data_IF_180334257140
#
_entry.id   IF_180334257140
#
_cell.length_a   1.000
_cell.length_b   1.000
_cell.length_c   1.000
_cell.angle_alpha   90.00
_cell.angle_beta   90.00
_cell.angle_gamma   90.00
#
_symmetry.space_group_name_H-M   'P 1'
#
loop_
_entity.id
_entity.type
_entity.pdbx_description
1 polymer ?
#
# COMPACT_ATOMS: atom_id res chain seq x y z
N UNK A 1 0.66 10.71 -0.12
CA UNK A 1 -0.50 10.52 1.16
C UNK A 1 -0.42 9.55 1.83
N UNK A 2 -0.79 8.47 0.87
CA UNK A 2 -1.18 6.73 1.24
C UNK A 2 0.46 6.29 1.48
N UNK A 3 1.83 6.27 0.24
CA UNK A 3 2.69 5.37 0.90
C UNK A 3 2.98 6.33 2.54
N UNK A 4 2.99 7.58 2.86
CA UNK A 4 3.71 7.96 4.18
C UNK A 4 2.20 7.33 5.41
N UNK A 5 1.15 7.05 4.88
CA UNK A 5 0.24 6.34 6.35
C UNK A 5 1.13 4.67 6.00
N UNK A 6 1.25 4.15 5.24
CA UNK A 6 1.51 2.98 5.40
C UNK A 6 2.98 2.43 5.86
N UNK A 7 3.94 3.64 5.76
CA UNK A 7 5.06 3.54 6.40
C UNK A 7 4.80 4.27 7.75
N UNK A 8 4.28 5.29 8.26
CA UNK A 8 3.73 5.17 9.71
C UNK A 8 3.16 3.98 10.26
N UNK A 9 1.94 3.08 9.30
CA UNK A 9 2.08 1.74 10.19
C UNK A 9 2.99 0.85 10.34
N UNK A 10 3.87 0.52 9.52
CA UNK A 10 4.82 -0.24 9.29
C UNK A 10 6.08 0.26 10.80
N UNK A 11 6.28 1.36 10.70
CA UNK A 11 6.99 1.74 11.84
C UNK A 11 6.39 1.31 13.00
N UNK A 12 5.15 1.92 13.70
CA UNK A 12 3.97 1.55 14.78
C UNK A 12 4.15 -0.06 14.79
N UNK A 13 3.68 -0.58 14.24
CA UNK A 13 3.91 -1.99 14.20
C UNK A 13 5.43 -2.79 14.24
N UNK A 14 6.38 -2.68 13.73
CA UNK A 14 7.76 -2.96 14.07
C UNK A 14 8.42 -2.40 15.81
N UNK A 15 7.73 -1.32 15.94
CA UNK A 15 8.18 -0.37 16.93
C UNK A 15 7.36 -1.59 18.09
N UNK A 16 6.12 -1.72 18.16
CA UNK A 16 5.37 -2.35 19.03
C UNK A 16 5.74 -3.74 19.14
N UNK A 17 6.25 -4.41 17.72
CA UNK A 17 6.66 -5.81 17.93
C UNK A 17 7.80 -6.02 19.14
N UNK A 18 9.01 -4.95 18.51
CA UNK A 18 10.61 -4.71 19.46
C UNK A 18 10.28 -4.45 20.54
N UNK A 19 9.20 -3.47 21.20
CA UNK A 19 9.15 -3.41 22.32
C UNK A 19 7.60 -4.27 23.07
N UNK A 20 7.64 -5.82 23.02
CA UNK A 20 6.50 -6.50 23.01
C UNK A 20 7.27 -7.13 24.34
N UNK A 21 9.06 -6.92 24.27
CA UNK A 21 9.33 -7.76 25.51
C UNK A 21 8.71 -9.06 25.92
N UNK A 22 8.86 -9.84 24.89
CA UNK A 22 8.45 -11.55 24.39
C UNK A 22 6.95 -11.99 24.91
N UNK A 23 5.93 -10.84 25.43
CA UNK A 23 4.35 -11.04 25.52
C UNK A 23 3.92 -11.59 24.27
N UNK A 24 3.01 -12.61 24.30
CA UNK A 24 3.16 -13.17 22.97
C UNK A 24 1.52 -12.50 22.95
N UNK A 25 0.90 -12.04 23.54
CA UNK A 25 -0.32 -11.51 22.78
C UNK A 25 0.15 -9.87 22.10
N UNK A 26 0.77 -9.37 22.51
CA UNK A 26 1.58 -7.84 22.05
C UNK A 26 1.67 -8.26 20.71
N UNK A 27 2.98 -9.64 20.46
CA UNK A 27 3.84 -9.45 19.42
C UNK A 27 2.79 -10.20 18.10
N UNK A 28 1.51 -10.86 19.17
CA UNK A 28 0.12 -10.95 17.84
C UNK A 28 -0.57 -9.84 17.20
N UNK A 29 -0.64 -8.92 18.08
CA UNK A 29 -0.91 -7.79 17.51
C UNK A 29 -0.42 -6.92 16.65
N UNK A 30 1.25 -6.83 17.31
CA UNK A 30 1.70 -6.15 16.04
C UNK A 30 2.21 -6.79 14.99
N UNK A 31 2.23 -8.07 14.71
CA UNK A 31 2.38 -9.28 13.70
C UNK A 31 0.92 -8.42 12.88
N UNK A 32 -0.35 -8.72 13.63
CA UNK A 32 -1.03 -7.92 12.78
C UNK A 32 -1.38 -6.98 12.13
N UNK A 33 -0.77 -5.95 12.74
CA UNK A 33 -0.63 -4.16 12.42
C UNK A 33 -0.03 -4.48 10.85
N UNK A 34 1.54 -5.11 11.02
CA UNK A 34 2.29 -5.49 10.09
C UNK A 34 1.56 -6.63 8.91
N UNK A 35 1.19 -7.20 9.08
CA UNK A 35 0.54 -7.64 7.85
C UNK A 35 -0.82 -6.82 7.53
N UNK A 36 -1.62 -5.95 7.66
CA UNK A 36 -2.58 -5.20 7.23
C UNK A 36 -1.99 -4.29 6.59
N UNK A 37 -0.83 -3.88 6.57
CA UNK A 37 -0.35 -2.89 6.52
C UNK A 37 0.91 -3.56 4.79
N UNK A 38 1.31 -4.35 4.67
CA UNK A 38 1.34 -5.41 3.74
C UNK A 38 0.36 -5.62 2.60
N UNK A 39 -0.43 -5.90 3.21
CA UNK A 39 -1.86 -6.11 2.54
C UNK A 39 -2.52 -4.64 1.64
N UNK A 40 -2.38 -3.67 2.64
CA UNK A 40 -2.82 -2.43 2.14
C UNK A 40 -1.46 -1.87 0.96
N UNK A 41 -0.37 -2.36 1.11
CA UNK A 41 0.76 -1.65 0.15
C UNK A 41 0.33 -2.55 -1.29
N UNK A 42 0.31 -3.59 -1.11
CA UNK A 42 0.48 -4.45 -2.10
C UNK A 42 -1.07 -3.89 -3.16
N UNK A 43 -2.36 -4.07 -2.52
CA UNK A 43 -3.55 -3.32 -2.79
C UNK A 43 -3.53 -2.43 -3.58
N UNK A 44 -3.01 -1.39 -3.11
CA UNK A 44 -2.20 -0.14 -3.56
C UNK A 44 -1.66 0.09 -4.89
N UNK A 45 -0.44 -0.98 -4.72
CA UNK A 45 0.22 -1.55 -6.09
C UNK A 45 -0.44 -1.82 -7.15
N UNK A 46 -1.14 -3.06 -6.86
CA UNK A 46 -1.81 -4.13 -7.52
C UNK A 46 -2.78 -2.99 -8.29
N UNK A 47 -3.61 -1.71 -7.56
CA UNK A 47 -5.10 -1.21 -8.49
C UNK A 47 -3.94 -0.12 -9.30
N UNK A 48 -2.84 0.29 -8.84
CA UNK A 48 -1.79 1.48 -9.92
C UNK A 48 -1.35 0.69 -10.96
N UNK A 49 -0.99 -0.89 -10.58
CA UNK A 49 -0.67 -1.76 -12.21
C UNK A 49 -1.68 -2.03 -12.99
N UNK A 50 -2.86 -2.37 -12.64
CA UNK A 50 -4.11 -2.58 -13.23
C UNK A 50 -4.65 -1.30 -14.29
N UNK A 51 -4.01 -0.39 -13.72
CA UNK A 51 -4.72 1.34 -14.56
C UNK A 51 -3.44 1.49 -15.27
N UNK A 52 -2.46 1.13 -15.57
CA UNK A 52 -1.44 1.51 -16.10
C UNK A 52 -1.99 -0.04 -17.08
N UNK A 53 -1.49 -1.08 -16.77
CA UNK A 53 -1.90 -1.97 -17.77
C UNK A 53 -2.81 -1.58 -18.72
N UNK A 54 -4.03 -1.03 -18.02
CA UNK A 54 -5.49 -0.13 -18.99
C UNK A 54 -5.05 0.71 -20.10
N UNK A 55 -4.17 1.77 -19.30
CA UNK A 55 -3.74 3.03 -20.03
C UNK A 55 -2.94 2.07 -21.51
N UNK A 56 -1.52 1.27 -21.27
CA UNK A 56 -0.66 0.25 -21.85
C UNK A 56 -1.36 -0.38 -23.22
N UNK A 57 -2.31 -0.79 -22.93
CA UNK A 57 -3.16 -1.79 -23.32
C UNK A 57 -4.44 -1.10 -24.16
N UNK A 58 -5.11 0.18 -24.06
CA UNK A 58 -5.93 0.29 -24.45
C UNK A 58 -6.12 1.83 -25.03
N UNK A 59 -5.06 2.31 -24.12
CA UNK A 59 -4.67 3.89 -24.50
C UNK A 59 -3.52 4.21 -25.23
N UNK A 60 -2.93 3.36 -25.45
CA UNK A 60 -1.70 3.89 -26.22
C UNK A 60 -0.20 3.92 -25.17
N UNK A 61 -0.41 3.84 -24.21
CA UNK A 61 0.71 4.34 -23.08
C UNK A 61 0.68 5.77 -22.82
N UNK A 62 -0.12 6.87 -22.79
CA UNK A 62 0.59 7.64 -23.22
C UNK A 62 -0.23 8.90 -21.64
N UNK A 63 -0.24 8.35 -20.77
CA UNK A 63 -1.01 7.91 -19.39
C UNK A 63 -1.96 9.08 -19.39
N UNK A 64 -2.96 9.12 -20.08
CA UNK A 64 -4.17 9.66 -20.60
C UNK A 64 -5.25 9.58 -19.22
N UNK A 65 -5.29 8.89 -18.47
CA UNK A 65 -6.21 7.95 -17.59
C UNK A 65 -5.41 9.09 -16.00
N UNK A 66 -4.14 9.40 -16.19
CA UNK A 66 -3.62 10.30 -15.06
C UNK A 66 -3.97 11.91 -15.52
N UNK A 67 -3.97 12.35 -16.38
CA UNK A 67 -3.80 13.53 -17.17
C UNK A 67 -5.08 14.47 -16.94
N UNK A 68 -6.19 13.36 -17.02
CA UNK A 68 -7.83 14.20 -16.91
C UNK A 68 -8.09 14.38 -18.15
N UNK A 69 -7.25 14.72 -19.44
CA UNK A 69 -7.23 15.26 -20.53
C UNK A 69 -8.67 14.62 -21.41
N UNK A 70 -9.78 15.37 -21.06
CA UNK A 70 -11.36 15.05 -22.07
C UNK A 70 -10.73 15.28 -23.51
N UNK A 71 -10.75 14.54 -24.40
CA UNK A 71 -10.95 15.25 -25.76
C UNK A 71 -11.92 15.51 -26.27
N UNK A 72 -11.84 16.80 -26.37
CA UNK A 72 -12.50 17.67 -27.14
C UNK A 72 -13.52 16.78 -28.35
#
# INVERSE_FOLDING_TARGET
LVVLVLFIMFAIGSFNYLTSLGNAEKIKKAQGTLKFAVIGFVLFISAYLILNIIDILFLGGQGKLFKLEIPN
#
